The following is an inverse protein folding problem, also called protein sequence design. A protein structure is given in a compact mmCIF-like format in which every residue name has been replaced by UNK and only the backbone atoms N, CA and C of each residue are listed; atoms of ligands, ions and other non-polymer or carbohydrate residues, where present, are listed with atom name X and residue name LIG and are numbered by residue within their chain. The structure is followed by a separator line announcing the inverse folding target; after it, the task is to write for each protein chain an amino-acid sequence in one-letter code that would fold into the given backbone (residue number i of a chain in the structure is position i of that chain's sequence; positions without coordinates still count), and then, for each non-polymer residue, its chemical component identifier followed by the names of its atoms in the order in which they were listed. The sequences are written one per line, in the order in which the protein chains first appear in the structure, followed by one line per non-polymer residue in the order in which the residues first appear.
data_IF_735556666226
#
_entry.id   IF_735556666226
#
_cell.length_a   1.000
_cell.length_b   1.000
_cell.length_c   1.000
_cell.angle_alpha   90.00
_cell.angle_beta   90.00
_cell.angle_gamma   90.00
#
_symmetry.space_group_name_H-M   'P 1'
#
loop_
_entity.id
_entity.type
_entity.pdbx_description
1 polymer ?
#
# COMPACT_ATOMS: atom_id res chain seq x y z
N UNK A 1 7.62 12.91 -5.77
CA UNK A 1 7.34 11.79 -6.11
C UNK A 1 7.63 10.17 -5.95
N UNK A 2 6.78 9.36 -6.26
CA UNK A 2 6.60 7.91 -6.11
C UNK A 2 6.57 7.72 -4.66
N UNK A 3 5.36 7.73 -4.15
CA UNK A 3 4.97 6.67 -2.86
C UNK A 3 4.24 5.49 -3.01
N UNK A 4 4.77 4.53 -2.48
CA UNK A 4 4.25 3.30 -2.66
C UNK A 4 5.69 2.00 -2.58
N UNK A 5 6.59 2.68 -3.34
CA UNK A 5 7.83 2.22 -2.47
C UNK A 5 8.91 2.72 -3.34
N UNK A 6 10.03 4.24 -2.91
CA UNK A 6 11.06 4.73 -3.42
C UNK A 6 12.26 4.10 -3.21
N UNK A 7 12.34 2.82 -3.25
CA UNK A 7 13.61 2.24 -2.61
C UNK A 7 13.83 1.11 -3.99
N UNK A 8 14.80 1.81 -4.12
CA UNK A 8 15.98 0.95 -5.43
C UNK A 8 16.57 -0.09 -4.40
N UNK A 9 16.64 -1.01 -5.44
CA UNK A 9 17.72 -2.28 -4.53
C UNK A 9 18.14 -2.19 -3.05
N UNK A 10 19.25 -0.99 -3.59
CA UNK A 10 20.29 -0.63 -2.69
C UNK A 10 19.63 -0.06 -1.65
N UNK A 11 18.37 1.34 -1.55
CA UNK A 11 18.16 1.39 -0.74
C UNK A 11 17.27 0.65 0.45
N UNK A 12 16.89 -0.43 -0.29
CA UNK A 12 16.41 -1.90 0.71
C UNK A 12 17.40 -2.75 1.10
N UNK A 13 18.62 -2.67 0.55
CA UNK A 13 19.95 -3.27 0.87
C UNK A 13 20.46 -2.87 1.85
N UNK A 14 20.27 -1.18 1.90
CA UNK A 14 21.29 -0.25 2.62
C UNK A 14 20.37 -0.14 4.22
N UNK A 15 19.00 -0.32 4.03
CA UNK A 15 18.09 0.03 5.15
C UNK A 15 17.83 -1.52 6.02
N UNK A 16 17.88 -2.58 5.16
CA UNK A 16 17.85 -3.73 5.92
C UNK A 16 19.79 -3.97 6.73
N UNK A 17 20.77 -3.97 6.52
CA UNK A 17 22.09 -4.71 6.66
C UNK A 17 22.18 -3.61 8.83
N UNK A 18 21.16 -2.88 8.99
CA UNK A 18 21.62 -2.17 10.23
C UNK A 18 19.99 -2.68 11.58
N UNK A 19 19.40 -3.54 10.91
CA UNK A 19 17.98 -4.37 11.73
C UNK A 19 16.66 -3.54 11.39
N UNK A 20 16.23 -4.97 11.47
CA UNK A 20 14.90 -4.86 10.40
C UNK A 20 14.77 -5.19 8.86
N UNK A 21 14.47 -6.41 8.13
CA UNK A 21 14.56 -6.60 6.47
C UNK A 21 13.11 -5.71 6.54
N UNK A 22 13.02 -4.73 5.34
CA UNK A 22 11.68 -4.36 4.74
C UNK A 22 11.45 -4.45 3.63
N UNK A 23 10.23 -5.64 3.53
CA UNK A 23 9.90 -6.14 2.09
C UNK A 23 9.05 -5.26 1.30
N UNK A 24 8.98 -5.21 -0.08
CA UNK A 24 7.96 -4.23 -0.77
C UNK A 24 6.53 -4.76 -0.03
N UNK A 25 5.62 -3.74 -0.12
CA UNK A 25 4.18 -4.39 -0.15
C UNK A 25 3.22 -3.36 -0.45
N UNK A 26 2.21 -3.75 -0.98
CA UNK A 26 0.82 -3.28 -1.49
C UNK A 26 -0.10 -3.53 -0.38
N UNK A 27 -1.22 -1.99 0.11
CA UNK A 27 -2.25 -2.54 0.94
C UNK A 27 -3.54 -2.06 -0.10
N UNK A 28 -4.40 -2.71 0.12
CA UNK A 28 -5.95 -2.09 -0.61
C UNK A 28 -6.79 -2.30 0.50
N UNK A 29 -7.22 -0.80 0.74
CA UNK A 29 -8.72 -0.78 1.84
C UNK A 29 -9.22 -0.04 1.00
N UNK A 30 -10.37 -0.83 1.55
CA UNK A 30 -12.06 -0.42 1.30
C UNK A 30 -12.77 -0.21 2.24
N UNK A 31 -14.10 0.76 1.86
CA UNK A 31 -14.97 0.75 3.05
C UNK A 31 -15.69 1.94 2.61
N UNK A 32 -16.65 2.89 3.80
CA UNK A 32 -17.62 3.70 3.64
C UNK A 32 -16.27 4.75 3.81
N UNK A 33 -16.64 5.63 2.88
CA UNK A 33 -16.49 7.28 2.98
C UNK A 33 -17.27 8.29 2.92
N UNK A 34 -16.74 8.86 3.82
CA UNK A 34 -17.77 10.26 4.30
C UNK A 34 -16.60 11.82 3.96
N UNK A 35 -17.36 12.33 3.81
CA UNK A 35 -16.90 14.07 3.48
C UNK A 35 -16.85 14.36 4.93
N UNK A 36 -15.83 15.19 5.52
CA UNK A 36 -15.98 15.88 6.53
C UNK A 36 -14.91 17.06 6.35
N UNK A 37 -15.66 18.47 5.89
CA UNK A 37 -15.11 19.28 5.64
C UNK A 37 -14.15 19.48 4.35
N UNK A 38 -12.76 19.96 4.34
CA UNK A 38 -12.26 19.52 3.39
C UNK A 38 -11.61 17.83 3.10
N UNK A 39 -11.73 17.64 3.95
CA UNK A 39 -11.37 15.94 4.24
C UNK A 39 -12.07 14.93 3.88
N UNK A 40 -11.69 13.75 3.43
CA UNK A 40 -12.36 12.49 3.41
C UNK A 40 -12.16 11.75 4.64
N UNK A 41 -13.34 11.17 5.03
CA UNK A 41 -13.05 10.05 6.63
C UNK A 41 -13.47 8.79 5.63
N UNK A 42 -12.49 7.89 5.85
CA UNK A 42 -12.70 6.24 5.20
C UNK A 42 -13.01 5.67 6.32
N UNK A 43 -14.08 4.48 6.93
CA UNK A 43 -14.13 3.73 7.76
C UNK A 43 -14.13 2.92 7.03
N UNK A 44 -12.56 1.93 7.25
CA UNK A 44 -12.22 0.42 6.67
C UNK A 44 -13.12 -0.17 7.08
N UNK A 45 -13.35 -1.17 6.19
CA UNK A 45 -14.43 -2.43 6.23
C UNK A 45 -13.59 -3.90 5.78
N UNK A 46 -12.69 -3.13 4.93
CA UNK A 46 -11.84 -5.04 4.56
C UNK A 46 -10.80 -4.38 4.22
N UNK A 47 -9.56 -4.95 4.78
CA UNK A 47 -7.43 -4.38 4.17
C UNK A 47 -7.39 -5.22 3.79
N UNK A 48 -6.61 -5.15 2.91
CA UNK A 48 -5.79 -6.85 2.33
C UNK A 48 -3.95 -6.07 2.16
N UNK A 49 -2.94 -6.58 2.62
CA UNK A 49 -1.85 -6.66 2.55
C UNK A 49 -0.88 -7.94 1.37
N UNK A 50 -0.63 -7.02 1.08
CA UNK A 50 0.35 -8.02 -0.07
C UNK A 50 1.76 -7.68 0.22
N UNK A 51 2.79 -8.73 0.45
CA UNK A 51 4.40 -8.65 0.63
C UNK A 51 5.16 -9.34 -0.53
N UNK A 52 6.07 -8.41 -1.08
CA UNK A 52 6.73 -9.45 -2.15
C UNK A 52 7.79 -10.06 -1.51
N UNK A 53 8.63 -11.14 -1.94
CA UNK A 53 10.30 -11.79 -1.20
C UNK A 53 11.13 -10.99 -1.13
N UNK A 54 11.36 -9.83 -2.05
CA UNK A 54 12.07 -8.95 -2.43
C UNK A 54 11.85 -7.49 -3.10
N UNK A 55 12.91 -7.06 -3.40
CA UNK A 55 12.81 -5.61 -4.77
C UNK A 55 12.22 -6.43 -5.61
N UNK A 56 13.97 -7.20 -6.07
CA UNK A 56 14.03 -8.11 -7.33
C UNK A 56 12.60 -8.64 -7.93
N UNK A 57 11.69 -9.36 -6.84
CA UNK A 57 10.61 -10.10 -6.62
C UNK A 57 9.04 -9.42 -7.04
N UNK A 58 9.45 -8.09 -6.88
CA UNK A 58 8.47 -6.90 -7.84
C UNK A 58 8.31 -7.04 -8.89
N UNK A 59 9.31 -7.09 -9.91
CA UNK A 59 9.38 -7.63 -11.58
C UNK A 59 8.65 -9.15 -11.44
N UNK A 60 9.50 -9.87 -10.88
CA UNK A 60 8.78 -11.32 -11.47
C UNK A 60 7.47 -11.74 -10.43
N UNK A 61 7.08 -10.68 -10.04
CA UNK A 61 6.14 -11.20 -9.38
C UNK A 61 5.69 -12.02 -8.35
N UNK A 62 6.47 -12.49 -7.11
CA UNK A 62 6.26 -13.29 -6.23
C UNK A 62 6.12 -12.79 -5.36
N UNK A 63 5.19 -13.21 -4.52
CA UNK A 63 4.08 -12.97 -3.54
C UNK A 63 4.92 -13.72 -2.09
N UNK A 64 5.22 -13.19 -1.43
CA UNK A 64 6.04 -13.70 -0.04
C UNK A 64 4.88 -14.18 0.74
N UNK A 65 3.74 -13.30 0.98
CA UNK A 65 2.60 -13.21 1.97
C UNK A 65 1.18 -12.15 1.68
N UNK A 66 0.05 -13.21 1.85
CA UNK A 66 -0.85 -12.24 1.63
C UNK A 66 -1.92 -12.67 3.12
N UNK A 67 -2.28 -11.03 3.84
CA UNK A 67 -3.13 -11.51 5.09
C UNK A 67 -4.30 -10.31 4.72
N UNK A 68 -5.43 -10.91 4.41
CA UNK A 68 -6.47 -10.58 5.12
C UNK A 68 -6.97 -10.07 5.99
N UNK A 69 -7.02 -9.10 6.34
CA UNK A 69 -7.90 -8.76 7.57
C UNK A 69 -9.84 -7.90 7.12
N UNK A 70 -10.29 -8.82 7.44
CA UNK A 70 -12.03 -8.56 7.01
C UNK A 70 -12.31 -8.19 9.28
N UNK A 71 -13.44 -7.39 9.28
CA UNK A 71 -13.74 -6.41 10.05
C UNK A 71 -12.89 -6.37 10.82
N UNK A 72 -12.50 -4.97 10.49
CA UNK A 72 -11.69 -4.33 11.18
C UNK A 72 -11.94 -3.94 12.64
N UNK A 73 -12.14 -4.34 13.66
CA UNK A 73 -12.08 -4.19 15.07
C UNK A 73 -11.78 -2.95 15.52
N UNK A 74 -10.24 -2.70 15.27
CA UNK A 74 -10.23 -0.92 14.87
C UNK A 74 -11.13 0.03 14.37
N UNK A 75 -11.79 0.35 15.22
CA UNK A 75 -13.11 1.76 14.82
C UNK A 75 -12.29 2.80 14.15
N UNK A 76 -11.09 2.63 13.90
CA UNK A 76 -10.00 3.99 13.35
C UNK A 76 -10.72 3.99 12.16
N UNK A 77 -11.13 5.13 12.14
CA UNK A 77 -11.16 5.98 10.81
C UNK A 77 -10.10 6.67 10.21
N UNK A 78 -9.66 6.09 9.17
CA UNK A 78 -8.59 7.29 8.38
C UNK A 78 -9.10 8.43 7.74
N UNK A 79 -7.85 9.76 8.03
CA UNK A 79 -8.22 10.52 7.64
C UNK A 79 -8.14 11.18 6.66
N UNK A 80 -8.63 11.11 5.59
CA UNK A 80 -7.93 11.41 3.49
C UNK A 80 -7.60 12.90 3.81
N UNK A 81 -6.58 13.72 3.64
CA UNK A 81 -6.36 15.12 3.04
C UNK A 81 -6.21 15.10 1.54
N UNK A 82 -6.28 16.16 1.14
CA UNK A 82 -6.26 16.35 -0.37
C UNK A 82 -5.37 17.48 -0.04
N UNK A 83 -4.11 17.16 -0.60
CA UNK A 83 -2.73 18.24 -0.77
C UNK A 83 -2.24 17.72 -2.09
N UNK A 84 -1.95 18.96 -2.50
CA UNK A 84 -0.77 18.94 -3.92
C UNK A 84 -1.22 18.12 -4.82
N UNK A 85 -2.39 17.54 -4.86
CA UNK A 85 -2.66 16.69 -6.18
C UNK A 85 -2.96 15.39 -5.87
N UNK A 86 -2.60 15.77 -4.75
CA UNK A 86 -2.67 13.76 -4.27
C UNK A 86 -3.52 13.53 -3.29
N UNK A 87 -3.78 12.32 -2.46
CA UNK A 87 -4.55 12.16 -1.46
C UNK A 87 -3.74 11.53 -0.21
N UNK A 88 -3.37 12.35 0.84
CA UNK A 88 -2.75 11.71 1.87
C UNK A 88 -3.19 11.20 2.86
N UNK A 89 -3.26 9.90 3.68
CA UNK A 89 -3.80 9.81 4.94
C UNK A 89 -3.08 10.50 6.22
N UNK A 90 -3.38 11.33 7.25
CA UNK A 90 -3.05 11.55 8.48
C UNK A 90 -3.19 10.93 9.97
N UNK A 91 -2.12 10.35 9.73
CA UNK A 91 -1.77 9.33 11.04
C UNK A 91 -0.73 10.04 11.75
N UNK A 92 -1.01 10.00 13.27
CA UNK A 92 0.07 9.87 13.96
C UNK A 92 1.81 9.59 13.47
N UNK A 93 2.09 9.08 12.81
CA UNK A 93 3.17 8.36 12.55
C UNK A 93 3.91 8.74 11.26
N UNK A 94 3.21 9.36 10.66
CA UNK A 94 3.52 9.97 9.14
C UNK A 94 2.59 10.10 8.28
N UNK A 95 2.30 10.41 7.44
CA UNK A 95 1.59 10.91 6.33
C UNK A 95 1.45 9.60 5.34
N UNK A 96 0.68 8.92 4.94
CA UNK A 96 0.92 7.85 3.68
C UNK A 96 0.18 8.49 2.23
N UNK A 97 0.97 8.75 1.39
CA UNK A 97 0.49 8.37 0.22
C UNK A 97 -0.44 7.47 -0.32
N UNK A 98 -1.81 7.96 -0.72
CA UNK A 98 -2.58 7.71 -1.17
C UNK A 98 -3.46 7.30 -2.37
N UNK A 99 -3.34 6.13 -3.28
CA UNK A 99 -3.79 6.70 -4.63
C UNK A 99 -4.93 6.03 -5.08
N UNK A 100 -5.78 7.35 -5.50
CA UNK A 100 -6.84 6.57 -6.54
C UNK A 100 -6.87 5.07 -7.21
N UNK A 101 -7.45 4.42 -7.03
CA UNK A 101 -7.80 3.01 -8.45
C UNK A 101 -8.80 2.55 -8.73
N UNK A 102 -9.39 2.00 -9.49
CA UNK A 102 -10.60 0.90 -9.48
C UNK A 102 -10.21 -0.19 -9.64
N UNK A 103 -8.92 -0.71 -8.95
CA UNK A 103 -9.18 -1.91 -8.84
C UNK A 103 -9.75 -2.73 -7.91
N UNK A 104 -10.02 -4.11 -7.73
CA UNK A 104 -10.44 -4.66 -6.92
C UNK A 104 -9.58 -5.00 -5.59
N UNK A 105 -10.40 -5.24 -3.93
CA UNK A 105 -9.18 -6.24 -3.33
C UNK A 105 -9.05 -7.07 -3.76
N UNK A 106 -8.11 -8.14 -4.42
CA UNK A 106 -7.89 -9.48 -4.59
C UNK A 106 -8.11 -10.40 -4.06
N UNK A 107 -9.09 -11.28 -4.23
CA UNK A 107 -9.20 -12.26 -3.62
C UNK A 107 -8.07 -13.83 -3.35
N UNK A 108 -8.00 -13.80 -4.24
CA UNK A 108 -6.50 -14.81 -4.59
C UNK A 108 -5.11 -13.83 -4.95
N UNK A 109 -4.49 -14.75 -5.19
CA UNK A 109 -2.87 -14.41 -5.67
C UNK A 109 -3.28 -14.15 -7.14
N UNK A 110 -3.74 -14.65 -7.80
CA UNK A 110 -4.47 -14.77 -9.33
C UNK A 110 -4.91 -13.53 -9.84
N UNK A 111 -5.97 -13.48 -8.92
CA UNK A 111 -6.55 -11.74 -8.88
C UNK A 111 -5.82 -10.84 -8.57
N UNK A 112 -4.60 -10.77 -7.92
CA UNK A 112 -4.14 -9.36 -7.42
C UNK A 112 -2.81 -9.52 -8.98
N UNK A 113 -2.34 -10.85 -9.45
CA UNK A 113 -1.58 -10.70 -10.80
C UNK A 113 -2.59 -10.03 -11.60
N UNK A 114 -3.49 -10.39 -12.11
CA UNK A 114 -4.57 -10.01 -13.19
C UNK A 114 -4.52 -8.70 -13.44
N UNK A 115 -4.54 -7.87 -12.18
CA UNK A 115 -4.55 -6.43 -12.45
C UNK A 115 -3.17 -5.65 -11.67
N UNK A 116 -2.35 -6.80 -11.55
CA UNK A 116 -0.64 -5.48 -11.38
C UNK A 116 -0.36 -5.17 -12.40
N UNK A 117 0.03 -3.72 -12.50
CA UNK A 117 0.50 -2.92 -13.89
C UNK A 117 1.55 -2.65 -12.64
N UNK A 118 2.21 -2.26 -11.95
CA UNK A 118 3.36 -1.99 -11.65
C UNK A 118 4.40 -2.50 -11.88
N UNK A 119 5.36 -1.80 -13.13
CA UNK A 119 6.61 -2.17 -13.23
C UNK A 119 7.97 -1.00 -12.93
N UNK A 120 8.58 -1.61 -11.73
CA UNK A 120 9.42 -0.36 -10.91
C UNK A 120 10.10 -0.03 -12.84
N UNK A 121 10.57 1.36 -12.76
CA UNK A 121 11.49 1.45 -13.53
C UNK A 121 13.04 0.49 -13.46
N UNK A 122 13.31 0.16 -14.54
CA UNK A 122 14.69 -0.92 -14.31
C UNK A 122 15.22 -0.34 -13.55
N UNK A 123 15.07 -1.24 -12.07
CA UNK A 123 16.27 -0.97 -11.07
C UNK A 123 17.12 -1.84 -11.22
N UNK A 124 18.30 -0.96 -11.73
CA UNK A 124 19.92 -1.14 -12.13
C UNK A 124 20.15 -0.91 -10.56
#
# INVERSE_FOLDING_TARGET
MIEGSKYTEKDIKEKSEDGYAFYPYIYFTEGEYSKKGNNYVLKPIRTQKIEFKDAKHVKDKVIASKKLDEENKNDRAIIIAKEDGGYNEKAQNGDFTLYKTNKKIPNSIDDFLAQYDYQPEELE
#
